data_IF_331370967174
#
_entry.id   IF_331370967174
#
_cell.length_a   1.000
_cell.length_b   1.000
_cell.length_c   1.000
_cell.angle_alpha   90.00
_cell.angle_beta   90.00
_cell.angle_gamma   90.00
#
_symmetry.space_group_name_H-M   'P 1'
#
loop_
_entity.id
_entity.type
_entity.pdbx_description
1 polymer ?
#
# COMPACT_ATOMS: atom_id res chain seq x y z
N UNK A 1 17.60 -6.57 0.63
CA UNK A 1 17.18 -6.76 1.77
C UNK A 1 15.49 -7.66 2.04
N UNK A 2 15.51 -8.54 2.80
CA UNK A 2 13.88 -8.95 2.75
C UNK A 2 12.78 -8.17 3.14
N UNK A 3 11.61 -7.93 2.57
CA UNK A 3 10.51 -7.14 2.61
C UNK A 3 9.35 -8.07 2.57
N UNK A 4 7.86 -7.62 3.16
CA UNK A 4 6.51 -8.17 3.34
C UNK A 4 6.57 -7.58 1.92
N UNK A 5 5.62 -8.58 1.52
CA UNK A 5 4.65 -7.98 0.17
C UNK A 5 3.78 -8.45 0.28
N UNK A 6 2.71 -8.00 -0.04
CA UNK A 6 1.19 -8.05 -0.83
C UNK A 6 0.67 -8.41 -1.98
N UNK A 7 1.07 -9.34 -2.71
CA UNK A 7 0.90 -10.04 -3.78
C UNK A 7 -0.53 -9.77 -5.02
N UNK A 8 -1.64 -9.98 -4.25
CA UNK A 8 -3.07 -9.50 -4.24
C UNK A 8 -3.97 -9.08 -3.08
N UNK A 9 -4.93 -8.51 -3.08
CA UNK A 9 -5.66 -8.35 -2.25
C UNK A 9 -6.30 -9.96 -1.72
N UNK A 10 -6.22 -10.23 -0.62
CA UNK A 10 -7.25 -11.17 0.23
C UNK A 10 -7.61 -10.54 1.48
N UNK A 11 -8.92 -11.86 1.69
CA UNK A 11 -9.54 -10.99 3.07
C UNK A 11 -8.44 -11.96 4.31
N UNK A 12 -7.59 -12.40 4.02
CA UNK A 12 -6.48 -13.16 4.92
C UNK A 12 -5.32 -13.24 4.23
N UNK A 13 -4.06 -13.92 5.04
CA UNK A 13 -2.11 -13.24 5.38
C UNK A 13 -2.47 -14.19 3.52
N UNK A 14 -3.20 -15.12 2.64
CA UNK A 14 -2.32 -16.23 1.57
C UNK A 14 -1.75 -15.30 0.87
N UNK A 15 -2.11 -13.91 0.60
CA UNK A 15 -1.02 -13.16 -0.22
C UNK A 15 -0.20 -12.57 0.09
N UNK A 16 0.27 -12.47 1.84
CA UNK A 16 1.45 -11.95 1.97
C UNK A 16 2.65 -12.56 2.04
N UNK A 17 3.93 -11.80 1.32
CA UNK A 17 4.98 -12.83 0.68
C UNK A 17 6.04 -12.35 0.95
N UNK A 18 7.10 -12.70 1.56
CA UNK A 18 8.45 -12.16 1.94
C UNK A 18 9.50 -12.69 0.36
N UNK A 19 9.85 -11.11 -0.09
CA UNK A 19 10.88 -11.21 -1.19
C UNK A 19 12.05 -10.41 -1.05
N UNK A 20 13.05 -11.02 -1.98
CA UNK A 20 14.22 -10.04 -1.63
C UNK A 20 13.79 -8.54 -2.39
N UNK A 21 14.19 -7.80 -1.84
CA UNK A 21 14.39 -5.97 -2.16
C UNK A 21 15.10 -5.33 -2.37
N UNK A 22 15.76 -4.60 -3.06
CA UNK A 22 16.98 -3.56 -2.88
C UNK A 22 16.14 -3.02 -2.01
N UNK A 23 17.51 -2.28 -0.96
CA UNK A 23 17.34 -1.16 -0.38
C UNK A 23 16.86 -0.14 -0.61
N UNK A 24 15.94 0.64 0.00
CA UNK A 24 15.85 1.85 -0.65
C UNK A 24 16.96 3.49 -0.19
N UNK A 25 16.75 4.31 -1.41
CA UNK A 25 17.10 5.10 -0.90
C UNK A 25 16.85 6.37 -0.94
N UNK A 26 16.80 6.88 0.38
CA UNK A 26 16.17 8.29 1.09
C UNK A 26 16.38 9.61 0.42
N UNK A 27 15.49 10.29 0.14
CA UNK A 27 14.89 11.07 -0.61
C UNK A 27 15.57 12.73 0.41
N UNK A 28 15.58 13.91 -0.42
CA UNK A 28 15.74 14.94 0.70
C UNK A 28 15.22 15.23 1.97
N UNK A 29 15.06 15.01 3.24
CA UNK A 29 14.87 15.11 4.47
C UNK A 29 14.30 13.82 5.13
N UNK A 30 14.53 12.67 4.00
CA UNK A 30 14.50 11.52 4.38
C UNK A 30 15.84 10.64 5.47
N UNK A 31 15.51 9.56 6.14
CA UNK A 31 16.33 8.76 6.55
C UNK A 31 16.60 7.16 6.60
N UNK A 32 17.42 6.35 5.89
CA UNK A 32 17.35 4.80 6.20
C UNK A 32 17.46 4.81 7.11
N UNK A 33 16.36 3.64 7.63
CA UNK A 33 16.51 3.04 8.81
C UNK A 33 16.72 1.46 8.93
N UNK A 34 17.52 0.90 9.92
CA UNK A 34 17.85 -0.20 9.54
C UNK A 34 16.64 -1.10 10.67
N UNK A 35 15.37 -1.21 10.25
CA UNK A 35 14.42 -1.56 11.53
C UNK A 35 14.64 -3.27 12.60
N UNK A 36 14.49 -2.76 13.78
CA UNK A 36 15.02 -4.08 14.53
C UNK A 36 13.54 -4.57 14.84
N UNK A 37 12.74 -4.02 14.71
CA UNK A 37 11.76 -4.88 15.46
C UNK A 37 10.37 -3.91 14.96
N UNK A 38 9.05 -4.10 13.97
CA UNK A 38 8.17 -3.48 13.53
C UNK A 38 6.86 -4.05 14.58
N UNK A 39 5.79 -3.30 15.39
CA UNK A 39 4.57 -4.02 15.45
C UNK A 39 3.68 -4.67 14.13
N UNK A 40 2.57 -5.35 14.67
CA UNK A 40 1.30 -5.68 13.28
C UNK A 40 0.06 -4.81 13.98
N UNK A 41 0.01 -4.23 13.51
CA UNK A 41 -1.41 -3.15 13.66
C UNK A 41 -2.77 -3.68 13.15
N UNK A 42 -3.72 -3.54 13.84
CA UNK A 42 -5.09 -3.93 12.83
C UNK A 42 -5.48 -3.46 11.30
N UNK A 43 -4.38 -2.11 11.79
CA UNK A 43 -4.83 -1.29 9.80
C UNK A 43 -3.76 -1.64 9.39
N UNK A 44 -2.18 -2.66 9.21
CA UNK A 44 -2.12 -3.08 8.20
C UNK A 44 -2.74 -4.61 7.42
N UNK A 45 -4.01 -5.33 8.29
CA UNK A 45 -4.92 -6.15 7.37
C UNK A 45 -5.70 -4.96 6.44
N UNK A 46 -6.40 -3.95 6.65
CA UNK A 46 -6.77 -2.88 5.81
C UNK A 46 -6.47 -2.67 4.23
N UNK A 47 -4.94 -2.84 4.39
CA UNK A 47 -4.37 -2.67 2.82
C UNK A 47 -4.46 -3.97 2.42
N UNK A 48 -3.80 -5.18 3.12
CA UNK A 48 -3.91 -6.66 2.75
C UNK A 48 -5.14 -6.85 2.08
N UNK A 49 -6.16 -6.58 2.65
CA UNK A 49 -8.09 -6.94 2.59
C UNK A 49 -8.22 -5.89 1.25
N UNK A 50 -8.21 -4.49 1.22
CA UNK A 50 -8.23 -3.96 0.17
C UNK A 50 -9.33 -2.70 0.88
N UNK A 51 -9.56 -2.96 2.37
CA UNK A 51 -10.60 -2.07 3.17
C UNK A 51 -10.28 -0.47 2.64
N UNK A 52 -9.01 -0.23 2.13
CA UNK A 52 -8.66 1.15 2.29
C UNK A 52 -8.81 1.84 1.14
N UNK A 53 -8.82 0.78 -0.34
CA UNK A 53 -8.84 0.82 -1.77
C UNK A 53 -10.67 1.14 -1.44
N UNK A 54 -11.15 -0.17 -1.24
CA UNK A 54 -12.97 0.37 -1.22
C UNK A 54 -13.57 0.98 -0.47
N UNK A 55 -12.75 2.16 0.45
CA UNK A 55 -13.47 2.98 0.70
C UNK A 55 -13.23 4.37 0.10
N UNK A 56 -11.78 4.30 -0.71
CA UNK A 56 -11.58 5.54 -1.15
C UNK A 56 -12.32 5.42 -2.19
N UNK A 57 -12.71 4.14 -3.02
CA UNK A 57 -13.19 4.25 -4.10
C UNK A 57 -14.68 4.77 -4.24
N UNK A 58 -15.55 5.19 -2.70
CA UNK A 58 -16.98 5.54 -2.76
C UNK A 58 -16.56 7.47 -2.30
N UNK A 59 -15.49 8.17 -2.19
CA UNK A 59 -15.11 9.35 -1.92
C UNK A 59 -15.84 9.86 -3.40
N UNK A 60 -16.06 11.10 -3.31
CA UNK A 60 -16.97 12.14 -4.73
C UNK A 60 -15.72 12.22 -5.71
N UNK A 61 -14.52 12.45 -5.17
CA UNK A 61 -13.63 12.84 -6.20
C UNK A 61 -13.33 11.48 -7.29
N UNK A 62 -13.66 10.16 -6.73
CA UNK A 62 -13.30 8.55 -7.19
C UNK A 62 -14.47 8.26 -8.17
N UNK A 63 -15.79 8.90 -8.42
CA UNK A 63 -17.03 8.03 -8.48
C UNK A 63 -17.01 8.21 -9.86
N UNK A 64 -16.55 9.16 -10.31
CA UNK A 64 -16.70 9.38 -12.19
C UNK A 64 -15.65 8.85 -12.82
N UNK A 65 -14.94 7.76 -12.29
CA UNK A 65 -13.49 7.52 -12.69
C UNK A 65 -13.97 6.40 -13.89
N UNK A 66 -13.31 5.82 -14.73
CA UNK A 66 -13.15 4.91 -15.94
C UNK A 66 -12.59 3.36 -14.70
N UNK A 67 -13.43 2.40 -15.16
CA UNK A 67 -12.40 1.13 -15.16
C UNK A 67 -10.68 1.04 -14.79
N UNK A 68 -9.97 1.81 -15.96
CA UNK A 68 -8.35 2.43 -16.02
C UNK A 68 -7.58 3.34 -15.08
N UNK A 69 -8.78 4.36 -14.72
CA UNK A 69 -8.66 5.72 -13.81
C UNK A 69 -8.17 5.19 -12.29
N UNK A 70 -7.38 4.98 -11.99
CA UNK A 70 -6.38 4.94 -10.66
C UNK A 70 -7.42 5.44 -9.30
N UNK A 71 -7.59 4.74 -7.94
CA UNK A 71 -8.50 5.35 -7.01
C UNK A 71 -7.50 6.42 -6.20
N UNK A 72 -7.75 7.22 -5.82
CA UNK A 72 -7.07 8.38 -5.46
C UNK A 72 -6.67 8.90 -4.00
N UNK A 73 -6.11 9.31 -3.29
CA UNK A 73 -6.23 9.52 -1.72
C UNK A 73 -6.25 10.71 -1.56
N UNK A 74 -6.54 11.71 -2.86
CA UNK A 74 -6.97 13.60 -2.80
C UNK A 74 -7.33 13.45 -3.58
N UNK A 75 -8.31 14.51 -3.65
CA UNK A 75 -9.21 15.21 -4.79
C UNK A 75 -8.37 16.21 -5.98
N UNK A 76 -6.89 16.61 -5.62
CA UNK A 76 -6.31 17.21 -6.52
C UNK A 76 -5.83 15.86 -7.78
N UNK A 77 -6.07 14.51 -7.14
CA UNK A 77 -5.23 13.07 -7.76
C UNK A 77 -4.11 13.63 -7.96
N UNK A 78 -2.90 13.41 -6.79
CA UNK A 78 -1.83 13.74 -7.49
C UNK A 78 -0.96 12.44 -6.13
N UNK A 79 -2.00 11.42 -5.56
CA UNK A 79 -1.24 9.82 -4.85
C UNK A 79 -2.46 9.24 -4.91
N UNK A 80 -2.00 8.21 -6.00
CA UNK A 80 -2.80 7.21 -6.46
C UNK A 80 -2.90 6.21 -4.94
N UNK A 81 -3.74 5.52 -5.13
CA UNK A 81 -3.75 4.31 -3.89
C UNK A 81 -3.08 3.04 -4.58
N UNK A 82 -1.83 2.33 -3.64
CA UNK A 82 -1.40 1.90 -4.39
C UNK A 82 -2.33 0.35 -4.85
N UNK A 83 -1.80 -0.44 -5.88
CA UNK A 83 -2.64 -1.91 -6.36
C UNK A 83 -1.38 -3.05 -6.15
N UNK A 84 -1.89 -3.83 -5.50
CA UNK A 84 -1.04 -5.00 -5.67
C UNK A 84 -0.17 -5.51 -6.82
N UNK A 85 1.15 -5.97 -7.05
CA UNK A 85 1.94 -5.91 -5.58
C UNK A 85 2.65 -4.58 -5.17
N UNK A 86 2.96 -4.89 -3.89
CA UNK A 86 3.07 -3.26 -3.15
C UNK A 86 3.95 -4.08 -2.01
N UNK A 87 4.42 -3.10 -1.41
CA UNK A 87 5.30 -3.71 -0.17
C UNK A 87 4.65 -3.29 0.84
N UNK A 88 4.43 -3.78 1.86
CA UNK A 88 3.81 -3.35 3.06
C UNK A 88 4.31 -2.94 4.09
N UNK A 89 3.77 -2.18 4.43
CA UNK A 89 4.93 -0.17 5.00
C UNK A 89 5.24 0.18 4.35
N UNK A 90 5.12 0.24 2.72
CA UNK A 90 5.56 1.08 2.20
C UNK A 90 4.92 2.04 1.28
N UNK A 91 3.78 1.70 1.12
CA UNK A 91 2.67 2.58 0.66
C UNK A 91 2.56 3.71 1.19
#
# INVERSE_FOLDING_TARGET
>A
MKAIWVDRLATDTSAVVVRDSEPPKPGPGQVLIRVHRAPINPSDFNYIHGTYRDALERLIWNRSRSADDPVWFDPERTTPCPEPPYILGGE
#
